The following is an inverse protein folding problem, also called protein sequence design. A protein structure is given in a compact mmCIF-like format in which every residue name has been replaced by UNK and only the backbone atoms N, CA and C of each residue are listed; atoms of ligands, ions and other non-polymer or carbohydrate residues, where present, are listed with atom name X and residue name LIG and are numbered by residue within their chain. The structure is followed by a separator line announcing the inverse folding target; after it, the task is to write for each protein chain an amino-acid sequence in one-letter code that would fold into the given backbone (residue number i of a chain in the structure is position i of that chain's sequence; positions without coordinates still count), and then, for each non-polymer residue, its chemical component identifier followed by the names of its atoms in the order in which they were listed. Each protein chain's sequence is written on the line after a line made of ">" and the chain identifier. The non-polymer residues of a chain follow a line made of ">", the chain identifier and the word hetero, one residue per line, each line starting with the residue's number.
data_IF_792823650340
#
_entry.id   IF_792823650340
#
_cell.length_a   1.000
_cell.length_b   1.000
_cell.length_c   1.000
_cell.angle_alpha   90.00
_cell.angle_beta   90.00
_cell.angle_gamma   90.00
#
_symmetry.space_group_name_H-M   'P 1'
#
loop_
_entity.id
_entity.type
_entity.pdbx_description
1 polymer ?
#
# COMPACT_ATOMS: atom_id res chain seq x y z
N UNK A 1 29.62 9.63 -0.81
CA UNK A 1 28.51 9.00 -1.26
C UNK A 1 28.52 7.32 -1.31
N UNK A 2 27.40 6.94 -0.08
CA UNK A 2 27.29 5.22 -0.02
C UNK A 2 26.37 5.06 -0.99
N UNK A 3 26.54 4.30 -1.92
CA UNK A 3 25.12 3.44 -2.84
C UNK A 3 24.71 2.71 -1.75
N UNK A 4 23.38 3.23 -1.24
CA UNK A 4 22.40 2.56 -0.11
C UNK A 4 22.26 1.05 -1.05
N UNK A 5 22.35 -0.19 -0.74
CA UNK A 5 22.30 -1.30 -0.91
C UNK A 5 20.56 -1.28 -1.01
N UNK A 6 19.93 -1.57 -2.17
CA UNK A 6 18.48 -1.71 -2.39
C UNK A 6 18.53 -3.37 -1.80
N UNK A 7 17.46 -3.58 -0.41
CA UNK A 7 17.27 -5.05 -0.11
C UNK A 7 18.14 -5.05 1.88
N UNK A 8 18.44 -4.18 2.01
CA UNK A 8 18.65 -4.18 3.55
C UNK A 8 17.23 -4.74 4.22
N UNK A 9 17.29 -5.56 5.37
CA UNK A 9 15.87 -5.63 5.72
C UNK A 9 15.29 -4.78 6.48
N UNK A 10 15.99 -3.95 7.45
CA UNK A 10 15.46 -3.06 7.97
C UNK A 10 15.11 -1.62 6.84
N UNK A 11 15.68 -1.27 5.69
CA UNK A 11 14.99 -0.58 4.89
C UNK A 11 13.54 -1.33 4.43
N UNK A 12 13.12 -1.97 3.93
CA UNK A 12 12.09 -2.89 3.45
C UNK A 12 10.91 -2.82 4.48
N UNK A 13 11.03 -2.68 5.78
CA UNK A 13 10.04 -2.96 6.59
C UNK A 13 8.91 -1.96 6.29
N UNK A 14 9.14 -1.31 5.90
CA UNK A 14 7.59 0.25 5.56
C UNK A 14 7.24 -0.39 3.88
N UNK A 15 7.89 -0.84 3.03
CA UNK A 15 7.08 -1.90 2.13
C UNK A 15 6.61 -2.51 2.20
N UNK A 16 7.01 -3.91 3.49
CA UNK A 16 6.48 -5.28 3.43
C UNK A 16 5.14 -4.72 4.62
N UNK A 17 5.15 -3.72 5.37
CA UNK A 17 3.94 -3.18 5.92
C UNK A 17 3.49 -2.82 5.17
N UNK A 18 3.20 -2.15 4.16
CA UNK A 18 2.15 -1.54 3.10
C UNK A 18 1.54 -2.87 2.49
N UNK A 19 2.64 -3.36 2.06
CA UNK A 19 2.19 -4.78 0.59
C UNK A 19 1.39 -5.60 1.34
N UNK A 20 1.61 -5.70 3.23
CA UNK A 20 0.84 -6.50 4.12
C UNK A 20 -0.98 -5.94 4.16
N UNK A 21 -0.86 -4.54 4.85
CA UNK A 21 -1.83 -3.98 4.61
C UNK A 21 -2.98 -4.28 3.37
N UNK A 22 -2.17 -3.81 2.46
CA UNK A 22 -2.74 -3.31 0.76
C UNK A 22 -3.56 -4.67 0.37
N UNK A 23 -2.90 -5.88 0.39
CA UNK A 23 -3.38 -6.92 0.29
C UNK A 23 -4.33 -7.54 1.16
N UNK A 24 -4.46 -7.57 2.63
CA UNK A 24 -5.46 -7.32 3.30
C UNK A 24 -6.12 -6.79 3.14
N UNK A 25 -6.39 -5.71 2.90
CA UNK A 25 -7.61 -4.51 2.96
C UNK A 25 -8.35 -4.82 1.95
N UNK A 26 -7.85 -4.84 0.25
CA UNK A 26 -8.24 -4.38 -1.15
C UNK A 26 -8.29 -5.78 -1.73
N UNK A 27 -7.07 -6.56 -1.49
CA UNK A 27 -7.38 -7.15 -2.55
C UNK A 27 -7.87 -9.01 -2.05
N UNK A 28 -7.95 -9.11 -0.37
CA UNK A 28 -8.75 -10.21 0.19
C UNK A 28 -9.90 -10.66 0.21
N UNK A 29 -10.67 -9.44 -0.79
CA UNK A 29 -12.17 -8.94 -0.78
C UNK A 29 -12.45 -9.13 -2.34
N UNK A 30 -11.35 -9.22 -3.08
CA UNK A 30 -11.81 -8.79 -4.57
C UNK A 30 -11.80 -10.02 -5.90
N UNK A 31 -12.46 -10.40 -6.04
CA UNK A 31 -12.18 -11.61 -6.93
C UNK A 31 -12.27 -11.02 -8.50
N UNK A 32 -10.94 -11.02 -9.03
CA UNK A 32 -10.69 -10.62 -9.91
C UNK A 32 -11.28 -11.83 -10.86
N UNK A 33 -11.68 -11.75 -12.08
CA UNK A 33 -11.86 -12.28 -13.19
C UNK A 33 -10.67 -12.34 -13.83
N UNK A 34 -9.80 -11.67 -13.92
CA UNK A 34 -8.17 -11.95 -14.82
C UNK A 34 -7.25 -10.61 -14.40
N UNK A 35 -6.19 -10.94 -15.03
CA UNK A 35 -5.20 -9.46 -14.67
C UNK A 35 -5.48 -8.09 -14.93
N UNK A 36 -6.35 -8.13 -15.66
CA UNK A 36 -6.70 -6.49 -16.52
C UNK A 36 -7.19 -6.44 -15.78
N UNK A 37 -8.69 -6.75 -15.34
CA UNK A 37 -9.77 -6.69 -13.95
C UNK A 37 -8.88 -6.20 -12.67
N UNK A 38 -7.58 -6.57 -12.47
CA UNK A 38 -7.02 -6.21 -11.26
C UNK A 38 -6.23 -5.46 -11.57
N UNK A 39 -5.31 -4.72 -12.84
CA UNK A 39 -4.80 -3.79 -12.82
C UNK A 39 -5.51 -2.41 -12.90
N UNK A 40 -6.99 -2.79 -13.72
CA UNK A 40 -7.93 -1.15 -13.66
C UNK A 40 -8.30 -0.94 -12.46
N UNK A 41 -8.07 -1.97 -11.36
CA UNK A 41 -8.78 -1.93 -9.71
C UNK A 41 -7.88 -0.84 -9.07
N UNK A 42 -6.54 -1.40 -9.34
CA UNK A 42 -5.24 -0.77 -8.95
C UNK A 42 -5.64 0.97 -8.65
N UNK A 43 -6.31 1.82 -9.68
CA UNK A 43 -5.87 3.22 -8.94
C UNK A 43 -6.70 3.76 -8.52
N UNK A 44 -8.00 3.01 -8.56
CA UNK A 44 -9.28 3.52 -6.90
C UNK A 44 -8.36 3.09 -5.83
N UNK A 45 -8.06 1.95 -5.40
CA UNK A 45 -7.38 1.63 -4.62
C UNK A 45 -5.95 2.07 -3.85
N UNK A 46 -5.23 2.42 -4.63
CA UNK A 46 -4.38 3.93 -4.14
C UNK A 46 -4.48 4.59 -4.11
N UNK A 47 -6.25 5.58 -4.76
CA UNK A 47 -6.35 6.32 -4.47
C UNK A 47 -7.26 6.85 -3.23
N UNK A 48 -8.02 5.29 -2.67
CA UNK A 48 -8.25 5.38 -1.44
C UNK A 48 -7.80 4.93 0.28
N UNK A 49 -6.45 4.34 -0.41
CA UNK A 49 -5.59 4.77 0.50
C UNK A 49 -4.87 5.44 0.65
N UNK A 50 -4.95 6.37 -0.59
CA UNK A 50 -3.94 8.10 0.41
C UNK A 50 -5.18 9.14 0.66
N UNK A 51 -6.27 9.06 0.28
CA UNK A 51 -6.87 9.93 0.51
C UNK A 51 -8.42 9.42 2.00
N UNK A 52 -8.37 8.39 2.47
CA UNK A 52 -9.61 7.68 2.80
C UNK A 52 -8.50 6.72 3.97
N UNK A 53 -7.36 6.31 3.84
CA UNK A 53 -7.28 4.78 4.63
C UNK A 53 -6.48 5.17 6.16
N UNK A 54 -7.12 5.30 7.41
CA UNK A 54 -6.95 5.65 8.65
C UNK A 54 -4.95 5.08 8.88
N UNK A 55 -4.23 5.73 9.18
CA UNK A 55 -2.70 5.18 9.42
C UNK A 55 -2.56 5.89 11.24
N UNK A 56 -2.38 4.83 11.82
CA UNK A 56 -2.08 5.24 13.91
C UNK A 56 -0.94 5.69 13.98
N UNK A 57 0.16 5.64 12.66
CA UNK A 57 1.77 6.77 12.75
C UNK A 57 1.51 8.03 12.29
N UNK A 58 0.33 8.29 11.61
CA UNK A 58 -0.45 9.32 11.33
C UNK A 58 -1.28 9.94 11.73
N UNK A 59 -1.49 9.83 13.09
CA UNK A 59 -2.49 9.73 14.05
C UNK A 59 -3.83 9.71 13.39
N UNK A 60 -3.84 8.44 12.81
CA UNK A 60 -5.48 8.47 12.69
C UNK A 60 -5.83 9.31 11.03
N UNK A 61 -4.63 9.90 10.47
CA UNK A 61 -5.23 10.76 9.31
C UNK A 61 -4.64 9.74 8.03
N UNK A 62 -5.16 10.24 6.97
CA UNK A 62 -4.76 9.93 5.58
C UNK A 62 -3.37 10.16 5.31
N UNK A 63 -2.64 9.30 3.99
CA UNK A 63 -1.30 10.27 3.61
C UNK A 63 -1.34 11.38 3.39
N UNK A 64 -2.63 11.61 2.48
CA UNK A 64 -2.99 13.02 2.04
C UNK A 64 -3.02 13.89 2.70
N UNK A 65 -3.36 13.77 4.02
CA UNK A 65 -3.70 14.81 4.83
C UNK A 65 -3.09 15.12 5.71
N UNK A 66 -1.98 14.79 5.35
CA UNK A 66 -0.91 14.44 7.07
C UNK A 66 0.38 15.77 6.23
#
# INVERSE_FOLDING_TARGET
>A
MSVNAPCSPELNGMAEAFVKTFKRNYVAFYDALNASDFMHQLPQWFHDYNENAPHKELNMMSPSSF
#
